data_IF_844069816740
#
_entry.id   IF_844069816740
#
_cell.length_a   1.000
_cell.length_b   1.000
_cell.length_c   1.000
_cell.angle_alpha   90.00
_cell.angle_beta   90.00
_cell.angle_gamma   90.00
#
_symmetry.space_group_name_H-M   'P 1'
#
loop_
_entity.id
_entity.type
_entity.pdbx_description
1 polymer ?
#
# COMPACT_ATOMS: atom_id res chain seq x y z
N UNK A 1 22.95 -7.48 14.71
CA UNK A 1 21.56 -6.87 15.41
C UNK A 1 20.74 -7.82 14.29
N UNK A 2 19.17 -8.42 14.65
CA UNK A 2 18.51 -8.55 13.87
C UNK A 2 17.93 -7.89 13.60
N UNK A 3 17.85 -8.47 11.96
CA UNK A 3 17.23 -7.25 11.34
C UNK A 3 15.45 -6.89 11.33
N UNK A 4 14.95 -5.91 11.04
CA UNK A 4 13.53 -5.85 11.40
C UNK A 4 12.40 -5.93 9.99
N UNK A 5 11.53 -6.28 10.29
CA UNK A 5 10.27 -6.25 8.85
C UNK A 5 9.97 -5.21 9.17
N UNK A 6 9.83 -4.48 7.84
CA UNK A 6 8.99 -3.18 7.43
C UNK A 6 8.25 -3.08 6.23
N UNK A 7 6.70 -2.42 6.46
CA UNK A 7 5.47 -3.13 5.95
C UNK A 7 5.49 -1.86 4.86
N UNK A 8 5.54 -2.12 3.44
CA UNK A 8 5.37 -0.95 2.19
C UNK A 8 3.49 -1.54 1.53
N UNK A 9 3.24 -0.18 1.72
CA UNK A 9 1.67 -0.72 0.98
C UNK A 9 1.52 -0.26 -0.06
N UNK A 10 1.11 -1.32 -1.19
CA UNK A 10 1.08 -0.86 -2.90
C UNK A 10 -0.48 -1.16 -2.71
N UNK A 11 -1.18 -0.31 -1.94
CA UNK A 11 -2.82 -0.07 -2.26
C UNK A 11 -2.85 0.70 -3.42
N UNK A 12 -2.27 2.01 -3.16
CA UNK A 12 -2.42 2.94 -4.58
C UNK A 12 -1.54 2.88 -5.51
N UNK A 13 -0.73 1.62 -6.29
CA UNK A 13 -0.48 1.44 -7.06
C UNK A 13 -1.38 0.16 -7.72
N UNK A 14 -0.78 -0.57 -6.95
CA UNK A 14 -1.24 -2.58 -7.23
C UNK A 14 -2.53 -2.53 -6.93
N UNK A 15 -2.98 -2.79 -5.67
CA UNK A 15 -4.60 -2.37 -5.27
C UNK A 15 -5.14 -1.63 -6.35
N UNK A 16 -4.98 -0.39 -7.29
CA UNK A 16 -6.11 0.11 -7.88
C UNK A 16 -6.17 -0.36 -9.13
N UNK A 17 -4.95 -1.39 -9.59
CA UNK A 17 -4.93 -2.32 -10.51
C UNK A 17 -5.84 -3.39 -10.11
N UNK A 18 -6.72 -3.52 -9.55
CA UNK A 18 -7.93 -4.44 -9.47
C UNK A 18 -8.97 -3.82 -10.64
N UNK A 19 -9.23 -4.88 -11.64
CA UNK A 19 -9.82 -4.81 -13.07
C UNK A 19 -11.84 -4.78 -12.13
N UNK A 20 -12.00 -3.54 -13.15
CA UNK A 20 -13.60 -3.34 -13.04
C UNK A 20 -13.56 -2.12 -12.10
N UNK A 21 -12.45 -1.54 -11.10
CA UNK A 21 -12.68 -0.96 -9.87
C UNK A 21 -11.44 0.69 -9.96
N UNK A 22 -11.81 1.40 -9.76
CA UNK A 22 -10.86 2.83 -9.79
C UNK A 22 -11.38 3.69 -8.38
N UNK A 23 -10.28 4.12 -8.19
CA UNK A 23 -10.40 5.21 -6.85
C UNK A 23 -9.58 6.78 -7.49
N UNK A 24 -10.98 7.66 -7.01
CA UNK A 24 -10.38 8.90 -6.89
C UNK A 24 -9.19 9.03 -6.48
N UNK A 25 -8.23 10.54 -6.55
CA UNK A 25 -7.28 10.92 -6.27
C UNK A 25 -7.75 10.96 -5.15
N UNK A 26 -8.64 12.05 -4.52
CA UNK A 26 -8.83 11.86 -2.79
C UNK A 26 -8.41 11.10 -2.17
N UNK A 27 -9.23 9.70 -3.22
CA UNK A 27 -9.47 8.51 -1.74
C UNK A 27 -7.92 7.81 -2.02
N UNK A 28 -7.55 8.09 -2.34
CA UNK A 28 -5.96 7.50 -3.01
C UNK A 28 -5.21 8.38 -1.47
N UNK A 29 -5.41 9.47 -1.69
CA UNK A 29 -5.01 10.48 -0.75
C UNK A 29 -4.84 9.94 0.71
N UNK A 30 -6.65 9.89 0.88
CA UNK A 30 -7.24 9.42 2.47
C UNK A 30 -6.53 8.08 2.94
N UNK A 31 -6.41 6.99 2.09
CA UNK A 31 -5.70 6.20 1.98
C UNK A 31 -4.39 6.09 2.35
N UNK A 32 -3.54 7.04 1.92
CA UNK A 32 -1.77 7.11 2.73
C UNK A 32 -1.94 8.00 3.50
N UNK A 33 -3.05 8.77 4.10
CA UNK A 33 -3.31 9.43 5.53
C UNK A 33 -3.35 8.39 6.45
N UNK A 34 -4.34 7.22 5.74
CA UNK A 34 -4.99 6.28 7.02
C UNK A 34 -3.49 5.19 7.27
N UNK A 35 -2.76 5.17 6.08
CA UNK A 35 -1.42 4.59 6.44
C UNK A 35 -0.52 5.26 6.95
N UNK A 36 -0.26 6.28 6.68
CA UNK A 36 0.52 6.77 7.69
C UNK A 36 0.14 7.08 9.31
N UNK A 37 -1.22 7.25 9.61
CA UNK A 37 -1.63 7.00 11.01
C UNK A 37 -1.38 5.81 10.75
N UNK A 38 -1.20 4.36 10.70
CA UNK A 38 -1.26 3.18 10.94
C UNK A 38 0.20 2.76 11.40
N UNK A 39 1.37 3.61 11.07
CA UNK A 39 2.45 4.05 10.77
C UNK A 39 3.49 3.04 9.82
N UNK A 40 2.65 2.52 8.96
CA UNK A 40 3.31 2.18 7.52
C UNK A 40 4.64 2.71 7.44
N UNK A 41 5.95 1.83 7.22
CA UNK A 41 6.79 2.25 6.68
C UNK A 41 7.17 2.77 5.41
N UNK A 42 6.16 2.70 4.19
CA UNK A 42 6.53 3.08 2.56
C UNK A 42 5.00 2.61 2.22
N UNK A 43 4.66 4.11 1.30
CA UNK A 43 3.31 3.66 0.60
C UNK A 43 4.17 4.13 -1.01
N UNK A 44 3.85 2.96 -1.78
CA UNK A 44 4.14 3.13 -3.01
C UNK A 44 2.78 2.99 -3.62
N UNK A 45 2.96 4.79 -3.87
CA UNK A 45 1.69 5.69 -4.16
C UNK A 45 1.02 5.50 -5.16
N UNK A 46 1.80 5.40 -6.27
CA UNK A 46 1.16 5.68 -7.73
C UNK A 46 2.27 5.23 -8.56
N UNK A 47 2.31 5.94 -10.04
CA UNK A 47 2.93 5.72 -11.47
C UNK A 47 3.30 7.02 -11.95
N UNK A 48 4.43 7.37 -11.62
CA UNK A 48 5.35 8.96 -11.86
C UNK A 48 5.25 9.23 -13.02
N UNK A 49 5.53 8.33 -14.14
CA UNK A 49 5.05 8.93 -15.62
C UNK A 49 3.98 8.53 -16.27
N UNK A 50 3.02 8.19 -15.80
CA UNK A 50 1.57 8.76 -15.70
C UNK A 50 1.17 10.46 -15.28
N UNK A 51 0.50 10.49 -16.78
CA UNK A 51 0.34 12.56 -17.03
C UNK A 51 -0.64 12.64 -16.18
N UNK A 52 -1.43 11.84 -15.62
CA UNK A 52 -2.84 12.14 -15.24
C UNK A 52 -2.75 11.69 -13.42
N UNK A 53 -1.66 11.65 -13.28
CA UNK A 53 -1.45 11.17 -11.80
C UNK A 53 -0.29 12.23 -11.33
N UNK A 54 0.32 12.94 -12.20
CA UNK A 54 1.34 14.42 -12.04
C UNK A 54 0.46 14.89 -10.92
N UNK A 55 -0.75 15.50 -10.76
CA UNK A 55 -0.95 16.30 -9.48
C UNK A 55 -1.14 15.72 -8.52
N UNK A 56 -1.42 14.81 -8.90
CA UNK A 56 -1.59 13.47 -7.46
C UNK A 56 -0.77 13.53 -6.71
N UNK A 57 0.65 12.75 -7.44
CA UNK A 57 1.52 12.53 -6.70
C UNK A 57 2.58 13.82 -6.07
N UNK A 58 2.16 15.28 -7.00
CA UNK A 58 2.78 16.35 -6.51
C UNK A 58 2.14 16.62 -5.33
N UNK A 59 0.75 16.74 -5.03
CA UNK A 59 0.12 17.14 -3.92
C UNK A 59 0.39 16.01 -2.53
N UNK A 60 0.24 14.84 -2.74
CA UNK A 60 0.64 13.86 -1.33
C UNK A 60 2.22 14.64 -1.62
N UNK A 61 3.52 14.53 -2.27
CA UNK A 61 4.90 15.09 -1.70
C UNK A 61 4.85 16.40 -0.94
N UNK A 62 3.95 17.37 -1.25
CA UNK A 62 3.60 18.21 -0.57
C UNK A 62 2.89 18.38 0.83
N UNK A 63 2.20 17.54 0.92
CA UNK A 63 1.19 16.90 2.30
C UNK A 63 2.70 16.13 3.03
N UNK A 64 3.26 15.90 2.52
CA UNK A 64 4.45 14.50 3.32
C UNK A 64 5.33 16.24 3.86
N UNK A 65 5.83 17.19 2.78
CA UNK A 65 6.72 18.15 3.31
C UNK A 65 6.08 18.86 4.38
N UNK A 66 4.67 19.45 4.33
CA UNK A 66 3.97 19.77 5.25
C UNK A 66 4.22 18.73 6.72
N UNK A 67 4.03 17.84 6.35
CA UNK A 67 4.41 16.60 8.11
C UNK A 67 2.52 15.96 8.16
N UNK A 68 1.88 16.40 7.11
CA UNK A 68 0.68 15.26 7.24
C UNK A 68 0.93 13.52 6.74
N UNK A 69 1.54 13.31 5.97
CA UNK A 69 2.06 12.32 5.29
C UNK A 69 3.16 11.57 6.20
N UNK A 70 4.05 12.37 6.56
CA UNK A 70 5.36 12.09 7.28
C UNK A 70 5.47 11.45 8.92
N UNK A 71 5.99 10.30 9.04
CA UNK A 71 7.04 10.09 8.64
C UNK A 71 7.07 8.89 7.26
N UNK A 72 5.99 8.81 6.89
CA UNK A 72 5.18 7.58 5.91
C UNK A 72 6.68 7.89 4.75
N UNK A 73 7.53 7.09 3.68
CA UNK A 73 8.21 7.54 2.74
C UNK A 73 7.02 6.75 1.57
N UNK A 74 7.07 8.00 0.33
CA UNK A 74 6.10 8.25 -0.63
C UNK A 74 7.05 7.87 -1.99
N UNK A 75 6.74 6.24 -2.29
CA UNK A 75 7.94 5.87 -3.75
C UNK A 75 6.53 5.59 -4.36
N UNK A 76 7.05 5.83 -5.99
CA UNK A 76 6.63 5.78 -7.58
C UNK A 76 6.75 4.42 -8.49
N UNK A 77 6.34 3.63 -8.57
CA UNK A 77 6.43 2.82 -9.54
C UNK A 77 6.94 2.71 -11.04
N UNK A 78 7.74 2.27 -11.32
CA UNK A 78 8.44 2.99 -12.67
C UNK A 78 9.38 1.73 -13.55
N UNK A 79 9.14 1.63 -14.83
CA UNK A 79 9.65 0.36 -15.23
C UNK A 79 11.13 0.89 -15.55
N UNK A 80 12.27 -0.13 -15.20
CA UNK A 80 14.10 0.03 -15.20
C UNK A 80 14.17 0.12 -17.41
N UNK A 81 13.52 1.40 -17.39
CA UNK A 81 13.90 2.06 -18.61
C UNK A 81 14.43 3.46 -18.27
N UNK A 82 15.75 4.24 -18.94
CA UNK A 82 16.10 5.31 -18.71
C UNK A 82 15.19 6.30 -18.95
N UNK A 83 14.42 6.29 -19.99
CA UNK A 83 13.17 7.27 -20.64
C UNK A 83 12.35 7.59 -19.71
N UNK A 84 11.59 6.15 -18.63
CA UNK A 84 10.85 6.10 -18.05
C UNK A 84 11.04 6.38 -16.70
N UNK A 85 12.46 7.03 -16.16
CA UNK A 85 12.94 7.71 -15.26
C UNK A 85 13.00 9.21 -15.19
N UNK A 86 13.37 9.07 -16.46
CA UNK A 86 13.56 10.72 -16.65
C UNK A 86 12.69 11.47 -17.20
N UNK A 87 11.63 10.85 -17.68
CA UNK A 87 9.59 11.60 -17.23
C UNK A 87 9.31 11.26 -16.09
N UNK A 88 9.43 10.32 -15.31
CA UNK A 88 9.47 10.74 -13.89
C UNK A 88 9.69 11.71 -13.17
N UNK A 89 11.00 11.79 -13.19
CA UNK A 89 11.63 13.24 -12.90
C UNK A 89 11.12 14.68 -12.94
N UNK A 90 10.77 14.43 -14.79
CA UNK A 90 10.36 15.22 -15.26
C UNK A 90 8.96 16.07 -14.50
N UNK A 91 8.02 15.23 -14.56
CA UNK A 91 6.48 15.46 -14.48
C UNK A 91 6.40 15.46 -13.02
N UNK A 92 7.22 15.06 -12.26
CA UNK A 92 6.71 14.40 -10.55
C UNK A 92 7.91 14.98 -9.83
N UNK A 93 7.42 15.64 -8.37
CA UNK A 93 8.43 15.24 -7.22
C UNK A 93 9.10 13.99 -6.26
N UNK A 94 8.63 12.79 -6.82
CA UNK A 94 9.07 11.98 -6.78
C UNK A 94 10.30 11.31 -6.50
N UNK A 95 11.05 11.05 -5.28
CA UNK A 95 12.25 10.79 -5.69
C UNK A 95 12.82 9.69 -5.09
N UNK A 96 11.83 9.08 -4.63
CA UNK A 96 12.13 7.39 -3.73
C UNK A 96 11.37 6.27 -5.19
N UNK A 97 11.69 5.64 -5.67
CA UNK A 97 11.93 5.13 -6.57
C UNK A 97 11.76 3.21 -6.19
N UNK A 98 10.82 2.58 -6.95
CA UNK A 98 10.25 1.28 -7.56
C UNK A 98 10.49 1.25 -9.00
N UNK A 99 12.20 0.57 -8.84
CA UNK A 99 12.53 0.27 -10.82
C UNK A 99 11.83 -1.69 -10.70
N UNK A 100 11.13 -1.29 -12.22
CA UNK A 100 11.14 -3.14 -12.11
C UNK A 100 11.03 -3.20 -13.84
N UNK A 101 11.45 -4.39 -13.64
CA UNK A 101 11.96 -5.10 -14.38
C UNK A 101 11.74 -6.68 -14.66
N UNK A 102 11.30 -7.59 -15.53
CA UNK A 102 10.93 -8.64 -15.49
C UNK A 102 12.51 -9.87 -15.67
N UNK A 103 12.82 -10.70 -14.39
CA UNK A 103 14.13 -11.83 -15.03
C UNK A 103 13.62 -13.22 -15.16
N UNK A 104 12.43 -13.74 -15.35
CA UNK A 104 12.50 -15.10 -15.79
C UNK A 104 12.76 -15.07 -16.95
N UNK A 105 12.92 -16.35 -17.74
CA UNK A 105 13.29 -16.25 -18.71
C UNK A 105 11.83 -16.61 -19.90
N UNK A 106 10.93 -17.04 -19.15
CA UNK A 106 9.79 -16.91 -19.81
C UNK A 106 9.18 -15.29 -19.89
N UNK A 107 8.96 -14.44 -19.03
CA UNK A 107 9.02 -12.93 -19.28
C UNK A 107 10.18 -12.31 -20.41
N UNK A 108 11.10 -12.72 -20.04
CA UNK A 108 12.14 -12.05 -20.79
C UNK A 108 11.76 -12.60 -22.57
N UNK A 109 11.58 -13.46 -22.72
CA UNK A 109 11.42 -14.24 -24.16
C UNK A 109 9.92 -13.51 -24.55
N UNK A 110 8.75 -13.08 -23.95
CA UNK A 110 7.25 -13.22 -23.98
C UNK A 110 7.19 -11.70 -24.09
N UNK A 111 7.97 -10.69 -23.10
CA UNK A 111 7.81 -9.21 -23.09
C UNK A 111 8.96 -8.68 -23.96
N UNK A 112 9.99 -9.15 -24.26
CA UNK A 112 11.34 -8.03 -25.18
C UNK A 112 11.33 -9.01 -25.96
N UNK A 113 10.92 -10.07 -26.52
CA UNK A 113 11.10 -10.49 -27.77
C UNK A 113 11.88 -12.04 -27.93
N UNK A 114 11.79 -12.61 -28.21
CA UNK A 114 12.02 -14.06 -28.62
C UNK A 114 13.88 -14.07 -28.78
N UNK A 115 14.70 -13.67 -29.03
CA UNK A 115 16.23 -12.97 -29.34
C UNK A 115 16.71 -12.11 -28.06
N UNK A 116 15.79 -11.94 -27.38
CA UNK A 116 16.31 -10.89 -25.41
C UNK A 116 16.88 -12.01 -25.15
N UNK A 117 18.23 -11.64 -24.18
CA UNK A 117 18.66 -12.48 -23.28
C UNK A 117 19.06 -12.09 -22.12
N UNK A 118 19.42 -12.18 -20.74
CA UNK A 118 19.10 -12.00 -19.23
C UNK A 118 20.69 -10.71 -19.32
N UNK A 119 21.45 -10.66 -20.21
CA UNK A 119 22.39 -10.02 -20.11
C UNK A 119 21.80 -8.61 -20.43
N UNK A 120 20.31 -8.04 -21.69
CA UNK A 120 19.96 -7.15 -22.10
C UNK A 120 19.07 -6.32 -20.75
N UNK A 121 18.57 -7.46 -20.02
CA UNK A 121 17.83 -7.31 -18.80
C UNK A 121 18.79 -6.97 -17.93
N UNK A 122 19.51 -6.92 -17.51
CA UNK A 122 20.81 -6.73 -16.91
C UNK A 122 21.16 -5.11 -17.25
N UNK A 123 21.53 -4.88 -18.59
CA UNK A 123 21.88 -3.60 -19.30
C UNK A 123 20.79 -2.41 -18.84
N UNK A 124 19.44 -2.88 -19.18
CA UNK A 124 18.08 -2.17 -19.26
C UNK A 124 18.34 -1.82 -17.71
N UNK A 125 18.17 -2.75 -16.50
CA UNK A 125 17.71 -1.91 -14.80
C UNK A 125 19.45 -1.38 -14.58
N UNK A 126 20.61 -1.77 -14.99
CA UNK A 126 22.00 -1.08 -14.84
C UNK A 126 21.69 0.63 -14.96
N UNK A 127 21.33 0.41 -17.11
CA UNK A 127 20.94 2.17 -17.18
C UNK A 127 20.05 2.95 -16.58
N UNK A 128 19.34 2.41 -16.21
CA UNK A 128 17.38 2.45 -15.31
C UNK A 128 18.44 3.56 -14.57
N UNK A 129 19.12 2.91 -12.91
CA UNK A 129 19.72 2.72 -11.46
C UNK A 129 20.67 4.08 -11.88
N UNK A 130 21.82 3.96 -13.05
CA UNK A 130 22.67 4.88 -13.13
C UNK A 130 21.89 6.31 -13.46
N UNK A 131 21.03 6.32 -13.95
CA UNK A 131 19.69 7.85 -14.70
C UNK A 131 19.28 8.14 -13.35
N UNK A 132 18.34 7.29 -12.43
CA UNK A 132 17.97 7.52 -11.33
C UNK A 132 18.82 8.38 -10.70
N UNK A 133 20.27 7.93 -10.68
CA UNK A 133 21.35 8.33 -9.77
C UNK A 133 21.47 9.47 -10.19
N UNK A 134 21.93 9.42 -11.55
CA UNK A 134 22.17 10.94 -12.01
C UNK A 134 21.21 12.18 -11.58
N UNK A 135 19.77 11.46 -11.96
CA UNK A 135 18.87 12.63 -11.29
C UNK A 135 18.72 13.15 -9.83
N UNK A 136 19.27 12.30 -9.08
CA UNK A 136 19.13 12.89 -7.66
C UNK A 136 18.03 11.55 -6.76
N UNK A 137 17.97 10.78 -7.40
CA UNK A 137 16.89 9.37 -6.38
C UNK A 137 17.24 9.61 -4.82
N UNK A 138 16.42 9.86 -3.82
CA UNK A 138 16.73 9.54 -2.66
C UNK A 138 17.07 7.96 -2.16
N UNK A 139 16.45 6.98 -2.75
CA UNK A 139 15.98 5.59 -2.73
C UNK A 139 15.97 4.70 -3.83
N UNK A 140 16.15 3.83 -4.33
CA UNK A 140 16.03 2.93 -5.35
C UNK A 140 15.84 1.40 -4.84
N UNK A 141 14.44 0.83 -5.02
CA UNK A 141 14.23 -0.64 -4.86
C UNK A 141 14.10 -1.04 -6.45
N UNK A 142 14.86 -1.97 -6.49
CA UNK A 142 14.60 -2.60 -8.00
C UNK A 142 13.80 -4.16 -7.80
N UNK A 143 12.71 -4.06 -8.91
CA UNK A 143 12.18 -5.23 -8.51
C UNK A 143 12.55 -6.56 -9.69
N UNK A 144 12.78 -7.65 -9.27
CA UNK A 144 12.70 -8.43 -9.93
C UNK A 144 11.30 -9.37 -10.53
N UNK A 145 10.60 -8.69 -11.87
CA UNK A 145 9.19 -9.37 -11.81
C UNK A 145 9.73 -10.83 -12.02
N UNK A 146 8.69 -11.40 -11.65
CA UNK A 146 8.67 -12.89 -11.85
C UNK A 146 10.05 -13.91 -11.10
N UNK A 147 10.43 -13.01 -10.08
CA UNK A 147 11.56 -13.64 -9.38
C UNK A 147 11.23 -15.45 -8.91
N UNK A 148 9.71 -15.85 -8.39
CA UNK A 148 9.39 -17.17 -8.22
C UNK A 148 9.85 -18.09 -9.47
N UNK A 149 10.16 -17.44 -10.82
CA UNK A 149 10.50 -18.56 -12.00
C UNK A 149 11.69 -18.44 -12.64
N UNK A 150 12.62 -17.43 -11.82
CA UNK A 150 13.81 -17.05 -12.13
C UNK A 150 14.63 -17.51 -11.67
N UNK A 151 15.71 -18.45 -12.87
CA UNK A 151 16.89 -18.96 -12.10
C UNK A 151 17.72 -18.25 -10.99
N UNK A 152 18.17 -18.74 -9.84
CA UNK A 152 18.64 -18.55 -8.96
C UNK A 152 20.44 -17.82 -9.16
N UNK A 153 20.94 -18.57 -9.88
CA UNK A 153 21.84 -17.50 -10.30
C UNK A 153 22.22 -16.67 -11.20
N UNK A 154 21.31 -16.31 -11.95
CA UNK A 154 21.08 -15.43 -12.57
C UNK A 154 20.43 -14.00 -11.71
N UNK A 155 19.05 -14.65 -10.73
CA UNK A 155 18.84 -13.26 -10.09
C UNK A 155 19.59 -13.20 -8.84
N UNK A 156 20.46 -13.90 -8.27
CA UNK A 156 21.65 -13.09 -7.42
C UNK A 156 22.99 -12.31 -8.30
N UNK A 157 22.93 -13.24 -9.77
CA UNK A 157 23.85 -11.85 -10.98
C UNK A 157 23.10 -10.57 -10.64
N UNK A 158 22.07 -10.79 -10.65
CA UNK A 158 21.41 -9.41 -11.21
C UNK A 158 21.24 -8.55 -10.29
N UNK A 159 20.91 -9.28 -8.75
CA UNK A 159 20.98 -8.74 -7.48
C UNK A 159 22.19 -7.49 -7.28
N UNK A 160 22.95 -8.47 -7.17
CA UNK A 160 24.53 -7.94 -6.67
C UNK A 160 24.62 -7.06 -7.98
N UNK A 161 24.57 -6.89 -9.27
CA UNK A 161 25.31 -6.03 -9.98
C UNK A 161 24.33 -4.51 -10.34
N UNK A 162 22.63 -5.07 -9.44
CA UNK A 162 22.09 -3.97 -9.48
C UNK A 162 22.14 -3.04 -7.96
N UNK A 163 22.92 -4.06 -7.38
CA UNK A 163 23.42 -3.02 -5.59
C UNK A 163 24.96 -2.25 -6.32
N UNK A 164 25.33 -2.81 -7.06
CA UNK A 164 26.76 -1.90 -7.49
C UNK A 164 26.54 -0.94 -8.29
N UNK A 165 25.46 -0.75 -8.68
CA UNK A 165 24.74 0.56 -9.26
C UNK A 165 23.82 1.41 -8.45
N UNK A 166 23.47 1.31 -7.33
CA UNK A 166 22.95 1.65 -5.78
C UNK A 166 21.62 1.46 -5.75
N UNK A 167 20.57 0.27 -6.47
CA UNK A 167 20.23 -0.32 -5.63
C UNK A 167 20.23 -0.85 -4.00
N UNK A 168 19.00 -0.22 -3.39
CA UNK A 168 19.27 -0.58 -1.75
C UNK A 168 18.89 -1.49 -1.49
N UNK A 169 17.79 -2.23 -2.33
CA UNK A 169 17.04 -3.61 -1.55
C UNK A 169 16.48 -4.09 -3.18
N UNK A 170 16.62 -5.58 -3.09
CA UNK A 170 16.04 -6.56 -4.14
C UNK A 170 14.36 -6.35 -3.81
N UNK A 171 13.32 -6.38 -4.84
CA UNK A 171 11.99 -6.74 -4.66
C UNK A 171 11.86 -8.43 -5.35
N UNK A 172 11.55 -9.28 -4.16
CA UNK A 172 11.25 -10.67 -5.03
C UNK A 172 9.60 -10.74 -5.31
N UNK A 173 9.71 -11.38 -6.53
CA UNK A 173 8.08 -10.60 -6.92
C UNK A 173 7.67 -11.96 -7.49
N UNK A 174 6.67 -12.52 -6.47
CA UNK A 174 5.35 -13.65 -6.71
C UNK A 174 4.94 -13.45 -7.58
N UNK A 175 5.01 -12.93 -8.79
CA UNK A 175 4.35 -12.36 -9.95
C UNK A 175 2.82 -13.23 -10.19
N UNK A 176 3.35 -14.21 -9.94
CA UNK A 176 1.72 -15.80 -10.14
C UNK A 176 1.22 -16.65 -9.18
N UNK A 177 1.76 -15.76 -7.93
CA UNK A 177 1.88 -16.48 -6.47
C UNK A 177 1.82 -17.94 -6.87
N UNK A 178 3.33 -18.03 -7.61
CA UNK A 178 3.73 -19.41 -7.81
C UNK A 178 4.49 -20.55 -6.80
N UNK A 179 5.02 -19.73 -5.56
CA UNK A 179 5.66 -19.81 -4.43
C UNK A 179 4.89 -20.78 -3.53
N UNK A 180 5.23 -21.89 -2.76
CA UNK A 180 4.62 -22.37 -1.55
C UNK A 180 5.52 -21.00 -0.44
N UNK A 181 5.36 -21.28 0.76
CA UNK A 181 6.12 -20.90 1.79
C UNK A 181 7.15 -21.16 2.15
N UNK A 182 7.16 -22.90 1.70
CA UNK A 182 8.89 -23.57 1.86
C UNK A 182 9.60 -23.15 1.13
N UNK A 183 9.15 -23.11 -0.19
CA UNK A 183 10.01 -22.81 -1.52
C UNK A 183 10.73 -20.75 -1.37
N UNK A 184 9.37 -19.88 -1.47
CA UNK A 184 10.02 -18.75 -0.78
C UNK A 184 10.87 -18.57 0.32
N UNK A 185 10.76 -19.17 1.18
CA UNK A 185 11.65 -18.91 2.39
C UNK A 185 13.16 -19.46 1.97
N UNK A 186 13.16 -20.91 1.44
CA UNK A 186 14.61 -20.91 1.08
C UNK A 186 15.13 -20.17 0.30
N UNK A 187 14.44 -19.41 -0.81
CA UNK A 187 15.18 -18.85 -2.44
C UNK A 187 15.50 -17.42 -1.61
N UNK A 188 14.52 -16.72 -1.10
CA UNK A 188 14.63 -15.61 -0.20
C UNK A 188 15.92 -15.45 0.72
N UNK A 189 16.09 -16.57 1.93
CA UNK A 189 17.07 -16.71 2.35
C UNK A 189 18.32 -16.62 1.98
N UNK A 190 18.56 -17.62 0.88
CA UNK A 190 19.49 -18.17 -0.02
C UNK A 190 19.70 -17.04 -1.07
N UNK A 191 19.44 -16.06 -1.58
CA UNK A 191 19.56 -14.63 -2.24
C UNK A 191 19.88 -13.32 -1.15
N UNK A 192 19.65 -13.49 0.04
CA UNK A 192 19.87 -12.83 0.97
C UNK A 192 20.86 -13.28 1.26
N UNK A 193 21.63 -14.19 1.72
CA UNK A 193 22.50 -14.52 2.37
C UNK A 193 23.95 -14.72 1.03
N UNK A 194 23.73 -14.74 -0.11
CA UNK A 194 24.78 -14.51 -1.51
C UNK A 194 24.69 -12.92 -1.79
N UNK A 195 23.78 -12.27 -1.63
CA UNK A 195 23.97 -10.81 -1.51
C UNK A 195 24.21 -9.54 -0.77
N UNK A 196 23.71 -9.95 0.70
CA UNK A 196 23.52 -9.27 1.71
C UNK A 196 23.09 -8.24 1.31
N UNK A 197 21.68 -8.38 0.45
CA UNK A 197 20.99 -7.22 0.62
C UNK A 197 19.50 -6.97 0.86
N UNK A 198 19.28 -6.10 1.77
CA UNK A 198 17.81 -5.79 2.58
C UNK A 198 16.49 -6.90 1.13
N UNK A 199 15.99 -7.39 1.60
CA UNK A 199 14.81 -8.31 0.89
C UNK A 199 13.29 -7.49 0.44
N UNK A 200 12.91 -6.95 -0.35
CA UNK A 200 11.79 -7.30 -0.40
C UNK A 200 10.43 -8.19 -0.81
N UNK A 201 9.89 -8.11 -0.78
CA UNK A 201 8.72 -9.37 -0.79
C UNK A 201 7.37 -8.86 -1.03
N UNK A 202 6.47 -9.46 -2.69
CA UNK A 202 5.56 -9.14 -2.97
C UNK A 202 5.19 -10.28 -3.37
N UNK A 203 3.77 -10.96 -2.73
CA UNK A 203 3.16 -12.28 -3.56
C UNK A 203 1.85 -11.62 -3.87
N UNK A 204 1.48 -12.16 -5.27
CA UNK A 204 -0.01 -12.32 -5.23
C UNK A 204 -0.80 -13.57 -4.96
N UNK A 205 -2.01 -13.33 -4.92
CA UNK A 205 -2.73 -14.65 -3.80
C UNK A 205 -3.74 -15.79 -5.13
N UNK A 206 -2.83 -16.19 -5.85
CA UNK A 206 -3.76 -17.01 -6.89
C UNK A 206 -3.81 -18.22 -6.26
N UNK A 207 -2.56 -18.56 -5.81
CA UNK A 207 -2.93 -19.76 -5.14
C UNK A 207 -3.59 -19.92 -3.61
N UNK A 208 -4.22 -18.51 -3.13
CA UNK A 208 -4.37 -18.02 -1.56
C UNK A 208 -3.49 -18.25 -0.67
N UNK A 209 -2.60 -18.48 -0.89
CA UNK A 209 -1.13 -18.11 0.29
C UNK A 209 -0.22 -16.94 0.13
N UNK A 210 -0.66 -15.71 -0.39
CA UNK A 210 0.27 -14.79 -0.28
C UNK A 210 0.82 -14.12 1.04
N UNK A 211 -0.02 -14.05 1.65
CA UNK A 211 0.01 -14.00 3.37
C UNK A 211 1.22 -14.83 4.02
N UNK A 212 1.02 -15.67 3.96
CA UNK A 212 1.75 -17.53 3.73
C UNK A 212 3.26 -17.19 3.44
N UNK A 213 3.23 -16.73 2.55
CA UNK A 213 4.45 -16.61 1.33
C UNK A 213 5.18 -15.73 1.71
N UNK A 214 4.42 -14.28 2.02
CA UNK A 214 5.09 -12.77 1.97
C UNK A 214 6.02 -12.78 3.77
N UNK A 215 5.05 -13.45 4.66
CA UNK A 215 5.88 -13.95 5.84
C UNK A 215 6.93 -14.47 5.86
N UNK A 216 6.69 -15.58 4.78
CA UNK A 216 7.73 -16.56 4.95
C UNK A 216 9.27 -16.13 4.17
N UNK A 217 8.61 -15.30 3.64
CA UNK A 217 9.66 -14.57 2.29
C UNK A 217 10.64 -13.53 3.70
N UNK A 218 9.69 -12.94 4.38
CA UNK A 218 10.47 -11.73 5.49
C UNK A 218 10.94 -12.79 6.49
N UNK A 219 10.44 -13.85 7.12
CA UNK A 219 11.54 -14.48 7.58
C UNK A 219 12.69 -14.83 7.18
N UNK A 220 12.70 -15.27 5.91
CA UNK A 220 13.95 -16.10 5.45
C UNK A 220 15.25 -14.51 4.91
N UNK A 221 14.69 -13.66 4.91
CA UNK A 221 15.59 -12.32 4.72
C UNK A 221 16.34 -11.98 5.78
N UNK A 222 15.40 -12.36 7.42
CA UNK A 222 15.44 -12.16 8.61
C UNK A 222 16.91 -13.36 9.17
N UNK A 223 16.40 -14.12 8.50
CA UNK A 223 17.43 -15.53 9.23
C UNK A 223 18.42 -15.37 8.60
N UNK A 224 18.61 -14.62 7.10
CA UNK A 224 20.05 -14.11 6.67
C UNK A 224 20.83 -13.38 6.57
N UNK A 225 20.00 -12.70 8.02
CA UNK A 225 20.75 -11.71 8.60
C UNK A 225 20.34 -9.85 8.38
N UNK A 226 19.43 -10.02 7.14
CA UNK A 226 19.43 -8.50 6.46
C UNK A 226 18.01 -7.75 7.00
N UNK A 227 17.75 -7.13 6.37
CA UNK A 227 16.61 -6.14 6.89
C UNK A 227 15.26 -7.22 5.79
N UNK A 228 13.54 -7.46 5.98
CA UNK A 228 12.58 -7.36 5.42
C UNK A 228 12.00 -6.49 4.93
N UNK A 229 11.14 -6.55 3.80
CA UNK A 229 10.00 -5.72 3.54
C UNK A 229 9.07 -6.19 3.01
N UNK A 230 7.85 -6.25 3.33
CA UNK A 230 6.89 -6.92 3.24
C UNK A 230 5.72 -5.73 2.01
N UNK A 231 5.23 -6.42 1.03
CA UNK A 231 4.50 -5.21 0.33
C UNK A 231 3.11 -6.24 0.93
N UNK A 232 2.14 -5.26 1.24
CA UNK A 232 0.40 -5.77 1.17
C UNK A 232 -0.25 -4.73 0.34
N UNK A 233 -1.27 -4.75 0.58
CA UNK A 233 -2.37 -4.30 -0.17
C UNK A 233 -4.10 -4.19 1.03
N UNK A 234 -4.23 -3.30 0.89
CA UNK A 234 -5.48 -2.62 2.10
C UNK A 234 -6.47 -3.99 1.67
N UNK A 235 -6.93 -5.05 2.33
CA UNK A 235 -8.21 -6.02 2.16
C UNK A 235 -7.56 -6.71 1.00
N UNK A 236 -6.58 -7.04 0.95
CA UNK A 236 -5.94 -7.74 -0.49
C UNK A 236 -6.17 -7.07 -1.94
N UNK A 237 -6.45 -6.10 -2.19
CA UNK A 237 -6.72 -5.71 -3.10
C UNK A 237 -5.87 -6.15 -4.31
N UNK A 238 -5.81 -5.81 -5.31
CA UNK A 238 -4.73 -5.67 -6.13
C UNK A 238 -5.24 -6.64 -7.84
N UNK A 239 -3.95 -6.94 -8.78
CA UNK A 239 -4.61 -7.79 -9.73
C UNK A 239 -4.77 -9.54 -9.35
N UNK A 240 -5.46 -9.82 -10.66
CA UNK A 240 -6.35 -11.10 -10.62
C UNK A 240 -7.04 -11.20 -9.00
N UNK A 241 -6.15 -12.50 -8.18
CA UNK A 241 -6.64 -12.75 -6.74
C UNK A 241 -6.18 -12.05 -5.83
N UNK A 242 -5.84 -10.90 -6.12
CA UNK A 242 -5.07 -9.95 -4.94
C UNK A 242 -3.49 -10.08 -4.36
N UNK A 243 -3.54 -9.16 -3.46
CA UNK A 243 -2.33 -9.90 -3.13
C UNK A 243 -2.22 -10.08 -1.40
N UNK A 244 -1.50 -9.86 -0.45
CA UNK A 244 -1.42 -10.26 0.69
C UNK A 244 -1.90 -8.90 1.21
N UNK A 245 -2.95 -9.45 2.10
CA UNK A 245 -3.64 -8.60 3.02
C UNK A 245 -2.59 -8.05 3.86
N UNK A 246 -2.91 -6.45 4.29
CA UNK A 246 -2.51 -5.80 5.28
C UNK A 246 -2.26 -5.97 6.41
N UNK A 247 -3.72 -6.09 7.06
CA UNK A 247 -3.74 -6.93 8.50
C UNK A 247 -3.48 -8.06 9.04
N UNK A 248 -3.77 -9.16 7.57
CA UNK A 248 -3.65 -10.35 8.04
C UNK A 248 -2.14 -10.93 8.11
N UNK A 249 -0.92 -10.23 7.17
CA UNK A 249 0.51 -9.85 7.42
C UNK A 249 0.74 -9.30 9.03
N UNK A 250 0.45 -8.15 9.28
CA UNK A 250 0.68 -7.28 10.41
C UNK A 250 0.56 -8.46 11.88
N UNK A 251 -1.05 -8.54 11.65
CA UNK A 251 -1.37 -9.94 12.50
C UNK A 251 -0.25 -10.76 12.87
N UNK A 252 -0.38 -11.51 11.58
CA UNK A 252 0.37 -13.22 11.73
C UNK A 252 1.93 -12.79 12.23
N UNK A 253 2.95 -11.76 11.47
CA UNK A 253 3.75 -10.92 12.21
C UNK A 253 3.93 -11.05 14.20
N UNK A 254 2.64 -10.20 14.35
CA UNK A 254 2.98 -10.20 15.82
C UNK A 254 2.64 -10.96 16.56
N UNK A 255 1.52 -11.78 15.98
CA UNK A 255 0.83 -13.41 17.31
C UNK A 255 1.26 -14.55 16.77
N UNK A 256 1.78 -14.65 15.68
CA UNK A 256 2.12 -16.40 15.05
C UNK A 256 3.19 -16.47 15.89
N UNK A 257 3.22 -17.73 16.45
CA UNK A 257 3.73 -18.59 17.87
C UNK A 257 5.35 -18.44 17.02
N UNK A 258 5.58 -18.72 16.13
CA UNK A 258 6.95 -19.05 15.67
C UNK A 258 7.77 -17.44 14.97
N UNK A 259 6.93 -16.29 15.26
CA UNK A 259 7.11 -15.06 14.72
C UNK A 259 7.96 -14.29 15.97
N UNK A 260 6.45 -14.43 16.93
CA UNK A 260 6.92 -14.10 18.83
C UNK A 260 7.85 -13.94 19.27
N UNK A 261 8.50 -12.78 19.56
CA UNK A 261 9.65 -12.54 20.30
C UNK A 261 11.14 -12.99 19.70
N UNK A 262 10.86 -13.57 18.37
CA UNK A 262 11.89 -14.09 17.59
C UNK A 262 12.69 -12.32 16.35
N UNK A 263 11.02 -12.15 15.89
CA UNK A 263 11.51 -11.26 14.27
C UNK A 263 10.54 -9.80 14.93
N UNK A 264 11.26 -8.84 14.61
CA UNK A 264 10.95 -7.70 14.60
C UNK A 264 9.82 -6.96 13.33
N UNK A 265 8.68 -6.26 14.36
CA UNK A 265 7.95 -5.93 13.07
C UNK A 265 8.63 -4.38 13.50
N UNK A 266 8.60 -3.67 12.46
CA UNK A 266 8.89 -1.86 12.77
C UNK A 266 7.82 -1.68 14.26
N UNK A 267 8.30 -0.87 15.14
CA UNK A 267 7.85 -0.41 16.13
C UNK A 267 6.28 0.99 16.16
N UNK A 268 6.53 1.44 15.08
CA UNK A 268 5.50 2.19 14.81
C UNK A 268 3.93 1.68 14.43
N UNK A 269 4.10 0.63 13.84
CA UNK A 269 3.04 0.13 13.11
C UNK A 269 1.54 -0.03 14.60
N UNK A 270 0.50 0.95 14.37
CA UNK A 270 -0.48 0.88 15.29
C UNK A 270 -1.81 0.21 14.88
N UNK A 271 -1.60 -1.04 15.39
CA UNK A 271 -2.68 -1.90 14.86
C UNK A 271 -4.17 -1.34 14.95
N UNK A 272 -4.73 -0.61 15.92
CA UNK A 272 -5.47 0.44 16.64
C UNK A 272 -6.17 1.05 15.00
N UNK A 273 -5.81 1.51 14.45
CA UNK A 273 -6.17 2.47 12.95
C UNK A 273 -6.15 1.28 11.71
N UNK A 274 -6.49 0.14 12.04
CA UNK A 274 -6.72 -0.74 10.94
C UNK A 274 -8.31 -0.88 10.55
N UNK A 275 -8.88 -1.16 11.63
CA UNK A 275 -10.51 -1.01 11.48
C UNK A 275 -11.07 -0.11 10.07
N UNK A 276 -10.22 0.93 10.70
CA UNK A 276 -10.96 2.54 10.03
C UNK A 276 -10.09 2.55 8.89
N UNK A 277 -9.09 1.97 8.74
CA UNK A 277 -8.72 1.82 7.42
C UNK A 277 -9.05 0.86 6.21
N UNK A 278 -9.68 -0.07 6.98
CA UNK A 278 -10.06 -1.34 5.85
C UNK A 278 -11.48 -1.36 5.72
N UNK A 279 -12.06 -0.33 6.76
CA UNK A 279 -13.83 0.49 6.63
C UNK A 279 -13.04 0.85 5.20
N UNK A 280 -12.49 2.15 5.62
CA UNK A 280 -12.76 3.24 3.85
C UNK A 280 -11.74 2.69 3.07
N UNK A 281 -11.48 1.64 2.97
CA UNK A 281 -10.78 1.15 1.29
C UNK A 281 -11.80 0.85 1.07
N UNK A 282 -12.58 -0.67 1.90
CA UNK A 282 -14.02 -0.64 1.05
C UNK A 282 -15.09 -0.23 1.06
N UNK A 283 -14.95 1.14 1.48
CA UNK A 283 -15.77 2.12 1.00
C UNK A 283 -15.20 3.02 0.03
N UNK A 284 -14.13 3.05 -0.06
CA UNK A 284 -13.38 3.51 -1.48
C UNK A 284 -13.57 3.02 -2.41
N UNK A 285 -13.10 1.77 -2.96
CA UNK A 285 -13.04 0.53 -3.53
C UNK A 285 -14.70 0.44 -4.26
N UNK A 286 -15.95 0.37 -3.15
CA UNK A 286 -16.80 -0.01 -3.47
C UNK A 286 -16.87 -1.93 -3.26
N UNK A 287 -16.04 -2.04 -2.94
CA UNK A 287 -15.72 -3.77 -2.38
C UNK A 287 -15.94 -4.05 -1.05
N UNK A 288 -17.54 -4.69 -0.43
CA UNK A 288 -17.38 -5.32 0.67
C UNK A 288 -16.72 -5.80 1.64
N UNK A 289 -16.11 -5.89 3.05
CA UNK A 289 -15.53 -6.55 3.50
C UNK A 289 -16.02 -8.62 3.59
N UNK A 290 -15.22 -8.99 3.35
CA UNK A 290 -16.06 -10.51 3.16
C UNK A 290 -16.32 -10.38 4.74
N UNK A 291 -17.08 -11.53 4.87
CA UNK A 291 -17.68 -11.62 6.18
C UNK A 291 -16.88 -11.94 7.06
N UNK A 292 -15.36 -13.29 6.91
CA UNK A 292 -14.42 -14.02 7.04
C UNK A 292 -13.58 -13.24 7.25
N UNK A 293 -13.15 -12.13 6.60
CA UNK A 293 -12.18 -11.46 6.40
C UNK A 293 -10.89 -11.39 8.03
N UNK A 294 -9.84 -11.46 7.85
CA UNK A 294 -8.76 -11.84 9.17
C UNK A 294 -9.11 -10.30 10.13
N UNK A 295 -9.59 -10.53 11.28
CA UNK A 295 -9.55 -9.14 11.57
C UNK A 295 -10.59 -8.16 11.83
N UNK A 296 -11.00 -7.68 10.41
CA UNK A 296 -11.84 -6.76 10.06
C UNK A 296 -13.24 -7.64 9.57
N UNK A 297 -13.54 -8.81 9.29
CA UNK A 297 -14.44 -9.28 8.36
C UNK A 297 -15.59 -9.31 9.86
N UNK A 298 -16.87 -8.79 10.08
CA UNK A 298 -18.21 -9.27 10.85
C UNK A 298 -18.18 -10.12 11.75
N UNK A 299 -17.77 -11.44 10.87
CA UNK A 299 -17.65 -12.63 11.93
C UNK A 299 -16.49 -13.05 12.57
N UNK A 300 -15.50 -11.82 12.18
CA UNK A 300 -13.77 -11.99 12.82
C UNK A 300 -14.12 -12.45 14.61
N UNK A 301 -14.79 -12.15 15.27
CA UNK A 301 -14.93 -12.55 16.20
C UNK A 301 -16.88 -13.12 17.00
N UNK A 302 -17.18 -13.38 16.07
CA UNK A 302 -18.59 -13.66 16.03
C UNK A 302 -18.05 -15.52 16.65
N UNK A 303 -18.82 -15.82 17.41
CA UNK A 303 -19.27 -17.28 18.14
C UNK A 303 -20.34 -17.88 17.84
N UNK A 304 -20.91 -18.93 17.02
CA UNK A 304 -21.88 -19.58 16.89
C UNK A 304 -22.40 -21.09 17.63
N UNK A 305 -20.91 -21.67 18.59
CA UNK A 305 -20.80 -23.06 18.68
C UNK A 305 -21.21 -23.07 19.94
N UNK A 306 -22.01 -23.66 21.28
CA UNK A 306 -22.26 -23.44 22.16
C UNK A 306 -20.82 -24.14 22.97
N UNK A 307 -19.75 -24.34 22.67
CA UNK A 307 -18.53 -25.11 23.32
C UNK A 307 -17.72 -23.33 23.14
N UNK A 308 -17.69 -23.10 22.05
CA UNK A 308 -16.95 -21.89 21.66
C UNK A 308 -17.64 -20.62 22.62
N UNK A 309 -18.63 -20.17 22.51
CA UNK A 309 -19.28 -19.72 23.52
C UNK A 309 -19.24 -19.58 25.19
N UNK A 310 -19.41 -20.69 25.52
CA UNK A 310 -19.20 -21.53 26.57
C UNK A 310 -17.75 -21.25 27.06
N UNK A 311 -16.38 -21.12 26.17
CA UNK A 311 -15.51 -20.74 26.62
C UNK A 311 -15.29 -19.67 26.54
N UNK A 312 -15.53 -18.77 25.93
CA UNK A 312 -15.41 -16.98 25.98
C UNK A 312 -15.93 -16.46 26.32
N UNK A 313 -17.06 -16.64 27.00
CA UNK A 313 -17.95 -16.23 28.62
C UNK A 313 -16.96 -16.76 29.62
N UNK A 314 -16.29 -17.70 29.50
CA UNK A 314 -15.32 -17.69 30.54
C UNK A 314 -13.71 -17.20 30.60
N UNK A 315 -12.94 -16.86 29.40
CA UNK A 315 -12.04 -16.28 28.94
C UNK A 315 -11.94 -16.43 27.90
N UNK A 316 -12.32 -15.03 27.01
CA UNK A 316 -11.76 -15.09 25.75
C UNK A 316 -10.57 -15.66 24.85
N UNK A 317 -9.43 -15.52 25.46
CA UNK A 317 -8.42 -16.04 25.11
C UNK A 317 -8.31 -17.78 24.74
N UNK A 318 -9.63 -18.38 25.04
CA UNK A 318 -9.96 -19.73 24.72
C UNK A 318 -9.98 -19.81 23.45
N UNK A 319 -10.78 -18.86 22.50
CA UNK A 319 -11.04 -18.97 21.20
C UNK A 319 -10.39 -17.43 20.40
N UNK A 320 -10.36 -16.74 21.03
CA UNK A 320 -10.01 -15.19 20.42
C UNK A 320 -8.34 -15.34 20.82
N UNK A 321 -7.48 -15.32 19.54
CA UNK A 321 -5.71 -15.36 19.50
C UNK A 321 -5.65 -13.79 19.96
N UNK A 322 -6.40 -13.10 19.70
CA UNK A 322 -5.75 -11.07 20.09
C UNK A 322 -7.73 -10.57 20.29
N UNK A 323 -7.71 -9.59 20.98
CA UNK A 323 -8.54 -8.86 21.12
C UNK A 323 -8.97 -7.73 19.76
N UNK A 324 -10.50 -7.59 19.80
CA UNK A 324 -10.75 -6.78 18.41
C UNK A 324 -10.41 -5.30 18.81
N UNK A 325 -10.16 -4.90 19.79
CA UNK A 325 -10.12 -3.58 20.80
C UNK A 325 -8.10 -3.39 20.09
N UNK A 326 -7.40 -3.87 20.03
CA UNK A 326 -6.39 -3.78 19.16
C UNK A 326 -6.19 -3.52 17.98
N UNK A 327 -7.54 -3.72 17.13
CA UNK A 327 -7.79 -3.23 15.72
C UNK A 327 -8.30 -2.11 15.86
N UNK A 328 -8.90 -1.18 16.68
CA UNK A 328 -9.75 0.02 16.87
C UNK A 328 -10.99 -0.25 16.74
N UNK A 329 -11.82 -1.76 16.90
CA UNK A 329 -13.04 -1.74 17.11
C UNK A 329 -13.36 -2.16 18.14
N UNK A 330 -14.93 -2.03 18.64
CA UNK A 330 -15.38 -2.20 19.39
C UNK A 330 -16.40 -0.82 19.67
N UNK A 331 -16.20 -0.11 19.32
CA UNK A 331 -17.55 1.02 19.35
C UNK A 331 -19.12 0.65 18.39
N UNK A 332 -20.17 0.96 18.71
CA UNK A 332 -21.51 0.38 17.59
C UNK A 332 -21.17 1.44 16.56
N UNK A 333 -21.58 0.75 15.46
CA UNK A 333 -22.00 1.56 14.27
C UNK A 333 -23.37 2.18 14.38
N UNK A 334 -22.88 3.41 14.46
CA UNK A 334 -24.36 4.56 15.19
C UNK A 334 -24.97 4.63 13.64
N UNK A 335 -26.33 3.90 13.26
CA UNK A 335 -26.85 4.58 12.05
C UNK A 335 -27.99 5.45 12.70
N UNK A 336 -27.81 6.76 11.76
CA UNK A 336 -28.89 8.23 11.90
C UNK A 336 -29.67 7.44 11.20
N UNK A 337 -30.94 7.20 11.63
CA UNK A 337 -32.38 7.14 11.12
C UNK A 337 -33.28 8.69 10.94
N UNK A 338 -32.87 9.32 11.74
CA UNK A 338 -33.67 10.25 11.41
C UNK A 338 -33.24 12.06 10.28
N UNK A 339 -33.68 12.81 10.36
CA UNK A 339 -33.25 13.82 9.45
C UNK A 339 -32.44 14.17 9.28
N UNK A 340 -31.51 14.05 8.22
CA UNK A 340 -29.89 14.85 7.67
C UNK A 340 -29.65 15.27 6.87
N UNK A 341 -28.91 16.53 6.79
CA UNK A 341 -28.91 17.29 5.92
C UNK A 341 -27.03 16.70 5.75
N UNK A 342 -27.24 16.21 3.94
CA UNK A 342 -25.99 15.65 3.38
C UNK A 342 -25.36 17.04 2.58
N UNK A 343 -24.08 16.62 1.92
CA UNK A 343 -23.37 17.77 1.38
C UNK A 343 -22.72 17.03 -0.18
N UNK A 344 -23.35 17.42 -1.19
CA UNK A 344 -22.90 16.80 -2.26
C UNK A 344 -22.82 18.12 -3.50
N UNK A 345 -22.76 17.52 -4.90
CA UNK A 345 -23.07 18.58 -5.77
C UNK A 345 -23.69 19.12 -6.19
N UNK A 346 -25.06 19.20 -5.45
CA UNK A 346 -25.95 20.18 -5.69
C UNK A 346 -26.22 20.96 -4.19
N UNK A 347 -25.16 20.52 -3.46
CA UNK A 347 -25.81 21.01 -1.82
C UNK A 347 -25.47 23.11 -2.30
N UNK A 348 -26.69 23.29 -1.48
CA UNK A 348 -26.34 24.76 -1.23
C UNK A 348 -25.66 25.34 -0.14
N UNK A 349 -25.21 26.65 -0.35
CA UNK A 349 -24.47 27.23 0.50
C UNK A 349 -24.91 27.08 2.23
N UNK A 350 -25.88 26.99 2.54
CA UNK A 350 -26.90 27.07 4.17
C UNK A 350 -26.91 25.36 4.18
N UNK A 351 -26.81 24.40 3.96
CA UNK A 351 -27.04 23.21 4.27
C UNK A 351 -25.25 22.88 4.24
N UNK A 352 -24.13 23.22 3.41
CA UNK A 352 -23.22 23.23 3.36
C UNK A 352 -22.64 23.51 4.79
N UNK A 353 -22.58 24.82 5.05
CA UNK A 353 -22.38 25.21 6.43
C UNK A 353 -23.43 24.63 7.25
N UNK A 354 -24.34 24.11 7.44
CA UNK A 354 -24.88 23.44 8.31
C UNK A 354 -24.00 21.97 8.79
N UNK A 355 -23.50 21.34 7.98
CA UNK A 355 -23.00 20.33 7.96
C UNK A 355 -21.46 20.56 8.64
N UNK A 356 -20.70 21.70 8.22
CA UNK A 356 -19.80 21.84 8.66
C UNK A 356 -19.34 22.29 9.92
N UNK A 357 -20.75 22.90 10.42
CA UNK A 357 -21.02 23.81 11.97
C UNK A 357 -21.09 22.07 12.62
N UNK A 358 -21.88 21.05 12.27
CA UNK A 358 -21.84 20.21 12.65
C UNK A 358 -20.15 19.27 13.29
N UNK A 359 -19.39 19.19 11.97
CA UNK A 359 -18.03 18.96 12.08
C UNK A 359 -17.41 19.91 12.82
N UNK A 360 -17.56 20.67 13.61
CA UNK A 360 -16.89 22.09 14.05
C UNK A 360 -15.37 22.87 13.87
N UNK A 361 -16.32 22.65 12.18
CA UNK A 361 -14.92 23.43 11.39
C UNK A 361 -16.15 25.18 11.06
N UNK A 362 -15.45 25.97 11.28
CA UNK A 362 -15.80 27.61 11.18
C UNK A 362 -14.70 27.85 9.97
N UNK A 363 -15.22 28.72 9.01
CA UNK A 363 -14.93 29.15 7.89
C UNK A 363 -14.54 30.80 8.44
N UNK A 364 -13.72 31.53 7.74
CA UNK A 364 -12.98 33.00 7.93
C UNK A 364 -13.79 33.81 7.74
N UNK A 365 -14.42 33.35 6.58
CA UNK A 365 -15.44 34.48 6.09
C UNK A 365 -16.58 33.75 5.03
N UNK A 366 -17.11 34.41 4.12
CA UNK A 366 -18.70 33.78 3.05
C UNK A 366 -17.37 33.46 1.83
N UNK A 367 -16.23 34.78 1.79
CA UNK A 367 -15.35 33.83 0.22
C UNK A 367 -15.27 32.29 0.54
N UNK A 368 -14.05 32.05 1.76
CA UNK A 368 -14.01 30.88 1.76
C UNK A 368 -14.50 30.10 2.07
N UNK A 369 -16.33 29.87 2.81
CA UNK A 369 -17.09 28.94 2.93
C UNK A 369 -17.28 28.81 1.31
N UNK A 370 -17.42 29.68 0.32
CA UNK A 370 -18.15 29.33 -1.02
C UNK A 370 -16.66 28.68 -2.03
N UNK A 371 -15.43 28.85 -1.63
CA UNK A 371 -14.57 28.09 -2.23
C UNK A 371 -14.67 26.63 -1.71
N UNK A 372 -14.44 26.39 -0.79
CA UNK A 372 -14.62 24.97 0.15
C UNK A 372 -16.11 24.47 -0.60
N UNK A 373 -17.33 25.00 -0.95
CA UNK A 373 -18.09 24.46 -1.13
C UNK A 373 -17.97 24.03 -2.51
N UNK A 374 -17.44 25.00 -3.49
CA UNK A 374 -16.96 24.15 -4.99
C UNK A 374 -16.09 23.04 -5.04
N UNK A 375 -15.00 23.32 -3.89
CA UNK A 375 -14.31 21.79 -3.87
C UNK A 375 -15.15 20.09 -3.50
N UNK A 376 -15.89 20.53 -2.06
CA UNK A 376 -16.63 19.56 -2.22
C UNK A 376 -17.70 19.07 -2.98
N UNK A 377 -18.50 20.22 -4.23
CA UNK A 377 -19.24 19.20 -4.94
C UNK A 377 -18.23 19.34 -6.47
N UNK A 378 -16.85 19.47 -6.75
CA UNK A 378 -16.14 18.74 -7.50
C UNK A 378 -15.59 17.41 -7.54
N UNK A 379 -14.97 17.20 -5.49
CA UNK A 379 -15.27 16.22 -5.78
C UNK A 379 -16.16 15.54 -5.51
N UNK A 380 -17.46 15.16 -5.55
CA UNK A 380 -18.36 14.61 -5.52
C UNK A 380 -18.66 14.49 -6.78
N UNK A 381 -18.66 15.31 -7.53
CA UNK A 381 -18.94 14.74 -9.24
C UNK A 381 -18.10 13.86 -9.70
N UNK A 382 -16.53 14.10 -8.96
CA UNK A 382 -15.55 12.88 -9.59
C UNK A 382 -15.40 11.55 -8.76
N UNK A 383 -15.92 11.51 -7.65
CA UNK A 383 -16.19 10.46 -6.93
C UNK A 383 -16.95 9.84 -7.11
N UNK A 384 -18.23 10.34 -8.03
CA UNK A 384 -20.04 9.52 -7.97
C UNK A 384 -20.43 8.66 -6.96
N UNK A 385 -19.88 9.24 -5.64
CA UNK A 385 -20.01 8.81 -4.34
C UNK A 385 -20.62 10.20 -3.49
N UNK A 386 -20.92 9.97 -2.19
CA UNK A 386 -21.29 10.45 -0.92
C UNK A 386 -19.86 10.83 -0.71
N UNK A 387 -19.63 12.16 -0.30
CA UNK A 387 -18.30 12.27 0.45
C UNK A 387 -18.10 11.86 2.26
N UNK A 388 -17.37 10.85 2.24
CA UNK A 388 -17.09 10.84 3.87
C UNK A 388 -16.64 12.08 4.77
N UNK A 389 -16.70 12.00 6.04
CA UNK A 389 -16.66 13.26 7.31
C UNK A 389 -15.36 13.10 7.11
N UNK A 390 -14.34 12.16 6.99
CA UNK A 390 -13.00 12.74 7.15
C UNK A 390 -12.42 13.47 5.75
N UNK A 391 -13.02 13.11 4.71
CA UNK A 391 -12.94 13.74 3.02
C UNK A 391 -13.23 14.78 2.99
N UNK A 392 -14.75 15.64 3.78
CA UNK A 392 -14.73 16.79 4.33
C UNK A 392 -14.03 17.83 4.68
N UNK A 393 -13.08 16.76 6.06
CA UNK A 393 -12.14 17.52 7.18
C UNK A 393 -11.34 17.77 6.15
N UNK A 394 -10.79 16.65 5.62
CA UNK A 394 -9.49 17.47 4.69
C UNK A 394 -9.57 18.50 3.65
N UNK A 395 -10.63 18.08 3.00
CA UNK A 395 -10.93 19.11 1.60
C UNK A 395 -11.05 20.52 2.15
N UNK A 396 -11.85 21.01 3.67
CA UNK A 396 -11.46 22.10 4.65
C UNK A 396 -10.14 22.13 5.13
N UNK A 397 -9.19 21.25 5.55
CA UNK A 397 -8.33 21.74 5.78
C UNK A 397 -6.87 21.83 4.59
N UNK A 398 -7.04 21.52 4.09
CA UNK A 398 -5.84 21.58 2.32
C UNK A 398 -6.53 21.54 1.02
N UNK A 399 -6.86 22.86 1.36
CA UNK A 399 -7.96 23.19 -0.06
C UNK A 399 -6.59 23.07 -1.51
N UNK A 400 -5.65 24.02 -0.91
CA UNK A 400 -5.05 23.81 -2.07
C UNK A 400 -4.22 22.53 -2.81
N UNK A 401 -4.01 21.58 -1.62
CA UNK A 401 -3.77 20.22 -2.62
C UNK A 401 -5.04 19.34 -3.14
N UNK A 402 -6.15 20.26 -2.15
CA UNK A 402 -7.38 19.43 -3.12
C UNK A 402 -7.39 19.82 -4.21
N UNK A 403 -7.42 21.30 -4.68
CA UNK A 403 -7.54 21.46 -5.85
C UNK A 403 -6.63 20.95 -7.02
N UNK A 404 -5.41 20.73 -6.46
CA UNK A 404 -4.43 19.57 -7.38
C UNK A 404 -5.24 18.29 -7.59
N UNK A 405 -5.83 17.11 -5.98
CA UNK A 405 -6.18 16.28 -6.55
C UNK A 405 -7.00 16.33 -7.61
N UNK A 406 -8.56 17.34 -7.54
CA UNK A 406 -9.52 17.42 -8.67
C UNK A 406 -8.57 18.01 -10.14
N UNK A 407 -7.54 18.12 -10.08
CA UNK A 407 -7.32 18.41 -11.17
C UNK A 407 -6.76 17.19 -12.26
N UNK A 408 -7.13 16.94 -13.61
CA UNK A 408 -6.59 15.50 -14.53
C UNK A 408 -5.42 16.21 -15.24
N UNK A 409 -5.07 17.61 -15.49
CA UNK A 409 -3.63 17.91 -16.09
C UNK A 409 -3.20 19.02 -15.02
N UNK A 410 -1.47 18.67 -15.54
CA UNK A 410 -0.76 19.01 -14.96
C UNK A 410 -0.59 20.87 -15.00
#
# INVERSE_FOLDING_TARGET
MAGTIYIVDVTNRDGVQTAHLGLAKIEKTMINMYLNELGIHQSEFGFPTTRHETNYLNANIELAEMGVLSPMILSGWVRAVESDVEIAFELTKVRDLSLSISTSDQMIKGKFGAKSKRSDVLDMAVKALDKAAELGALSVAINAEDASRTDMAFLTEFTKTCAEHGAQRIRYCDTLGYDDPFTIYVRVKELASQTGMPVEVHCHNDLGMAVACSIAGARGAIDAGVDAYVNTCVNGMGERAGNADLLAVVLAIKKAAGFRGKYKLDDRVDLSKGWRLAKYASYAFGVPIPINQVGVGSNAFAHSSGIHADGVLKDRRNYELYDYEELGRGDPDIVETGSRIVVGEYSGIKGFRNVYERLEIQFKDEAEAREILELVRFANVLKQKPLAVDELKFIARYPEQVRKLLSLSP
#
